data_IF_209697130004
#
_entry.id   IF_209697130004
#
_cell.length_a   1.000
_cell.length_b   1.000
_cell.length_c   1.000
_cell.angle_alpha   90.00
_cell.angle_beta   90.00
_cell.angle_gamma   90.00
#
_symmetry.space_group_name_H-M   'P 1'
#
loop_
_entity.id
_entity.type
_entity.pdbx_description
1 polymer ?
#
# COMPACT_ATOMS: atom_id res chain seq x y z
N UNK A 1 -9.35 -0.06 -36.49
CA UNK A 1 -8.16 0.30 -36.35
C UNK A 1 -8.18 1.80 -36.48
N UNK A 2 -9.04 2.83 -37.40
CA UNK A 2 -8.82 4.22 -37.50
C UNK A 2 -9.47 4.64 -36.49
N UNK A 3 -10.41 4.11 -35.99
CA UNK A 3 -11.23 4.78 -34.58
C UNK A 3 -10.02 4.64 -33.64
N UNK A 4 -9.47 3.74 -33.32
CA UNK A 4 -8.70 3.33 -32.10
C UNK A 4 -7.70 4.70 -31.85
N UNK A 5 -6.85 4.87 -33.14
CA UNK A 5 -6.03 5.76 -33.56
C UNK A 5 -6.82 7.15 -32.90
N UNK A 6 -8.04 7.53 -33.85
CA UNK A 6 -8.58 8.73 -32.99
C UNK A 6 -9.25 8.66 -31.88
N UNK A 7 -9.23 7.33 -31.33
CA UNK A 7 -9.60 7.54 -30.09
C UNK A 7 -8.42 8.06 -29.52
N UNK A 8 -6.98 7.52 -29.41
CA UNK A 8 -5.83 7.82 -28.42
C UNK A 8 -5.18 8.75 -28.71
N UNK A 9 -5.45 9.70 -30.22
CA UNK A 9 -4.87 10.78 -30.21
C UNK A 9 -6.08 11.94 -29.52
N UNK A 10 -7.50 11.49 -29.25
CA UNK A 10 -8.32 12.10 -28.46
C UNK A 10 -8.16 12.79 -27.45
N UNK A 11 -7.55 11.50 -26.82
CA UNK A 11 -7.00 11.01 -24.78
C UNK A 11 -5.69 11.86 -24.90
N UNK A 12 -4.96 11.21 -25.80
CA UNK A 12 -3.39 12.10 -25.62
C UNK A 12 -3.63 13.98 -25.68
N UNK A 13 -4.44 14.68 -26.51
CA UNK A 13 -4.50 15.65 -26.27
C UNK A 13 -5.33 16.19 -25.20
N UNK A 14 -6.05 15.68 -24.73
CA UNK A 14 -6.62 15.96 -23.24
C UNK A 14 -6.11 15.83 -21.93
N UNK A 15 -5.24 14.69 -22.01
CA UNK A 15 -3.91 14.82 -20.98
C UNK A 15 -2.90 15.92 -21.12
N UNK A 16 -2.55 16.35 -22.21
CA UNK A 16 -1.54 17.41 -22.59
C UNK A 16 -2.21 18.49 -22.35
N UNK A 17 -3.60 18.63 -22.30
CA UNK A 17 -4.24 20.28 -21.77
C UNK A 17 -4.72 20.38 -20.62
N UNK A 18 -4.89 19.25 -20.09
CA UNK A 18 -4.78 19.38 -18.43
C UNK A 18 -3.66 19.54 -17.83
N UNK A 19 -2.85 18.77 -18.21
CA UNK A 19 -1.00 18.58 -17.52
C UNK A 19 -0.80 20.44 -17.70
N UNK A 20 -1.19 21.14 -19.02
CA UNK A 20 -0.07 22.24 -19.03
C UNK A 20 -1.16 23.15 -18.29
N UNK A 21 -2.25 23.18 -17.05
CA UNK A 21 -3.06 24.02 -16.86
C UNK A 21 -2.65 23.48 -15.26
N UNK A 22 -2.96 22.39 -14.84
CA UNK A 22 -1.58 21.66 -13.87
C UNK A 22 -0.20 22.14 -13.47
N UNK A 23 0.30 22.57 -14.82
CA UNK A 23 1.36 23.02 -14.63
C UNK A 23 1.92 23.75 -13.37
N UNK A 24 3.06 23.67 -13.40
CA UNK A 24 3.59 24.87 -11.58
C UNK A 24 3.81 26.51 -12.89
N UNK A 25 3.82 26.09 -13.63
CA UNK A 25 4.59 27.48 -14.75
C UNK A 25 3.66 28.59 -14.99
N UNK A 26 2.27 28.21 -14.57
CA UNK A 26 1.40 29.87 -14.06
C UNK A 26 1.20 29.71 -12.72
N UNK A 27 1.58 28.81 -12.16
CA UNK A 27 0.55 29.43 -10.13
C UNK A 27 2.35 29.47 -9.80
N UNK A 28 3.67 29.50 -10.27
CA UNK A 28 4.16 30.05 -9.51
C UNK A 28 4.80 31.51 -9.44
N UNK A 29 3.53 31.98 -10.03
CA UNK A 29 3.74 34.03 -10.16
C UNK A 29 4.13 34.67 -8.62
N UNK A 30 3.92 34.02 -7.28
CA UNK A 30 4.39 34.59 -6.34
C UNK A 30 5.86 34.32 -5.35
N UNK A 31 6.56 35.17 -4.92
CA UNK A 31 7.42 34.77 -4.19
C UNK A 31 7.21 33.90 -2.86
N UNK A 32 7.70 32.83 -3.51
CA UNK A 32 7.55 31.55 -2.47
C UNK A 32 8.44 31.80 -1.55
N UNK A 33 7.76 32.92 -0.12
CA UNK A 33 8.37 33.17 1.21
C UNK A 33 8.55 31.70 1.76
N UNK A 34 9.63 31.81 2.27
CA UNK A 34 10.25 30.66 3.68
C UNK A 34 9.23 29.89 4.01
N UNK A 35 8.37 31.12 4.85
CA UNK A 35 6.89 30.45 5.01
C UNK A 35 6.07 29.71 4.65
N UNK A 36 5.77 29.56 3.42
CA UNK A 36 4.77 28.74 2.57
C UNK A 36 5.17 27.45 2.06
N UNK A 37 6.56 27.58 2.15
CA UNK A 37 7.49 26.41 1.51
C UNK A 37 8.01 25.19 2.51
N UNK A 38 7.55 26.14 4.00
CA UNK A 38 8.54 25.41 5.58
C UNK A 38 6.85 24.36 5.73
N UNK A 39 7.65 23.04 5.96
CA UNK A 39 6.45 22.12 7.05
C UNK A 39 5.51 23.29 8.03
N UNK A 40 4.64 22.79 8.17
CA UNK A 40 3.30 23.57 9.19
C UNK A 40 4.10 22.87 10.48
N UNK A 41 4.22 23.71 11.21
CA UNK A 41 4.57 23.36 13.00
C UNK A 41 4.06 23.92 13.98
N UNK A 42 2.84 24.18 13.09
CA UNK A 42 1.49 25.13 14.12
C UNK A 42 2.45 26.54 14.78
N UNK A 43 3.44 26.89 13.64
CA UNK A 43 3.49 28.49 14.32
C UNK A 43 5.58 28.31 15.27
N UNK A 44 5.78 27.29 15.27
CA UNK A 44 7.38 26.90 16.05
C UNK A 44 8.37 26.85 14.73
N UNK A 45 9.61 27.21 15.64
CA UNK A 45 10.13 27.17 14.55
C UNK A 45 11.22 25.10 14.76
N UNK A 46 10.85 24.34 13.76
CA UNK A 46 11.75 23.04 13.63
C UNK A 46 12.93 23.01 14.30
N UNK A 47 13.28 22.95 15.65
CA UNK A 47 13.89 22.44 17.14
C UNK A 47 14.94 21.07 16.12
N UNK A 48 14.27 20.04 15.45
CA UNK A 48 14.62 18.63 15.44
C UNK A 48 14.19 18.34 14.23
N UNK A 49 14.99 17.57 13.67
CA UNK A 49 14.99 16.90 12.50
C UNK A 49 13.87 15.87 12.76
N UNK A 50 12.70 15.46 11.69
CA UNK A 50 11.76 14.73 11.90
C UNK A 50 12.26 13.38 11.66
N UNK A 51 12.55 12.92 12.23
CA UNK A 51 13.42 11.39 12.38
C UNK A 51 11.88 10.21 12.54
N UNK A 52 10.87 10.22 11.99
CA UNK A 52 10.47 8.92 11.68
C UNK A 52 10.18 8.07 12.57
N UNK A 53 10.41 7.96 13.76
CA UNK A 53 10.76 6.66 14.69
C UNK A 53 9.78 5.46 13.72
N UNK A 54 9.67 4.83 12.60
CA UNK A 54 9.11 3.87 12.41
C UNK A 54 9.41 2.86 13.51
N UNK A 55 8.00 2.28 14.33
CA UNK A 55 7.46 1.34 14.95
C UNK A 55 7.89 0.01 14.04
N UNK A 56 8.42 -0.87 15.17
CA UNK A 56 9.03 -2.25 14.51
C UNK A 56 7.26 -3.29 14.55
N UNK A 57 6.63 -2.49 15.05
CA UNK A 57 5.11 -2.91 14.55
C UNK A 57 4.45 -3.03 13.46
N UNK A 58 4.72 -1.84 12.53
CA UNK A 58 4.67 -1.47 11.35
C UNK A 58 5.40 -2.17 10.41
N UNK A 59 6.64 -3.05 10.39
CA UNK A 59 7.21 -3.16 10.40
C UNK A 59 6.90 -4.86 9.50
N UNK A 60 6.33 -5.72 10.89
CA UNK A 60 6.00 -6.83 11.20
C UNK A 60 4.56 -7.11 10.42
N UNK A 61 3.47 -6.06 10.88
CA UNK A 61 2.15 -6.24 10.25
C UNK A 61 2.69 -6.37 8.24
N UNK A 62 3.64 -5.57 7.46
CA UNK A 62 3.94 -5.32 6.54
C UNK A 62 4.41 -6.86 6.14
N UNK A 63 5.21 -7.29 6.71
CA UNK A 63 6.06 -9.00 6.38
C UNK A 63 4.70 -9.81 6.14
N UNK A 64 3.86 -9.49 7.70
CA UNK A 64 2.77 -10.18 7.46
C UNK A 64 2.08 -10.36 6.75
N UNK A 65 1.73 -9.11 5.95
CA UNK A 65 0.72 -8.52 4.64
C UNK A 65 1.14 -9.38 3.62
N UNK A 66 2.28 -9.60 3.21
CA UNK A 66 3.23 -9.97 1.96
C UNK A 66 3.10 -11.41 1.95
N UNK A 67 3.52 -12.41 3.42
CA UNK A 67 3.07 -13.69 3.28
C UNK A 67 1.79 -14.61 3.14
N UNK A 68 0.84 -13.63 3.55
CA UNK A 68 -0.49 -13.98 3.83
C UNK A 68 -0.73 -13.63 2.19
N UNK A 69 -0.58 -12.72 1.71
CA UNK A 69 -1.22 -12.66 0.20
C UNK A 69 -0.88 -13.66 -0.98
N UNK A 70 0.90 -14.13 -0.30
CA UNK A 70 1.17 -15.00 -1.04
C UNK A 70 0.28 -16.78 -0.92
N UNK A 71 0.54 -16.95 0.77
CA UNK A 71 -0.02 -17.91 0.70
C UNK A 71 -1.81 -18.17 0.08
N UNK A 72 -2.78 -17.23 0.46
CA UNK A 72 -3.49 -16.66 -0.53
C UNK A 72 -4.31 -16.53 -2.17
N UNK A 73 -2.48 -16.20 -3.03
CA UNK A 73 -2.42 -16.71 -4.24
C UNK A 73 -2.63 -18.14 -4.47
N UNK A 74 -2.04 -18.76 -3.43
CA UNK A 74 -1.73 -20.49 -3.81
C UNK A 74 -3.21 -21.24 -3.60
N UNK A 75 -3.93 -20.91 -2.76
CA UNK A 75 -5.15 -21.03 -2.52
C UNK A 75 -6.03 -20.79 -3.67
N UNK A 76 -6.16 -19.71 -4.52
CA UNK A 76 -6.37 -19.62 -5.54
C UNK A 76 -6.42 -20.30 -7.13
N UNK A 77 -5.78 -21.09 -6.64
CA UNK A 77 -5.37 -22.55 -8.16
C UNK A 77 -6.11 -23.42 -7.93
N UNK A 78 -6.91 -23.56 -6.29
CA UNK A 78 -7.69 -24.76 -6.11
C UNK A 78 -8.87 -25.12 -6.80
N UNK A 79 -9.29 -24.06 -7.28
CA UNK A 79 -11.09 -24.39 -7.79
C UNK A 79 -10.65 -24.57 -9.58
N UNK A 80 -9.57 -24.47 -10.10
CA UNK A 80 -8.76 -25.14 -11.23
C UNK A 80 -8.28 -26.24 -11.62
N UNK A 81 -8.44 -27.18 -9.72
CA UNK A 81 -8.00 -28.70 -10.14
C UNK A 81 -9.43 -29.39 -9.25
N UNK A 82 -10.07 -28.59 -9.60
CA UNK A 82 -11.24 -29.78 -9.25
C UNK A 82 -11.78 -30.61 -8.25
N UNK A 83 -12.80 -30.55 -7.86
CA UNK A 83 -13.54 -30.66 -6.49
C UNK A 83 -13.38 -32.25 -6.42
N UNK A 84 -12.90 -33.17 -7.08
CA UNK A 84 -13.08 -34.85 -7.53
C UNK A 84 -11.23 -35.14 -7.13
N UNK A 85 -10.45 -34.31 -6.49
CA UNK A 85 -8.89 -35.04 -6.76
C UNK A 85 -8.43 -34.98 -5.04
N UNK A 86 -7.44 -35.95 -5.65
CA UNK A 86 -7.02 -36.49 -3.99
C UNK A 86 -5.87 -35.62 -3.13
N UNK A 87 -5.91 -34.39 -3.96
CA UNK A 87 -5.18 -33.17 -3.67
C UNK A 87 -6.06 -31.87 -2.41
N UNK A 88 -6.93 -32.39 -2.33
CA UNK A 88 -7.99 -32.32 -1.21
C UNK A 88 -7.30 -31.98 0.04
N UNK A 89 -6.75 -33.00 0.60
CA UNK A 89 -5.79 -33.27 2.11
C UNK A 89 -4.76 -32.37 2.27
N UNK A 90 -4.51 -32.14 1.20
CA UNK A 90 -2.85 -31.16 1.21
C UNK A 90 -3.68 -29.91 1.03
N UNK A 91 -4.46 -29.23 0.34
CA UNK A 91 -5.44 -27.99 0.60
C UNK A 91 -5.74 -28.26 2.26
N UNK A 92 -6.54 -29.18 2.38
CA UNK A 92 -6.74 -28.82 3.99
C UNK A 92 -5.66 -28.52 5.14
N UNK A 93 -5.07 -29.55 5.20
CA UNK A 93 -3.56 -29.56 5.75
C UNK A 93 -3.07 -28.15 5.63
N UNK A 94 -2.76 -27.37 4.39
CA UNK A 94 -2.67 -26.06 4.01
C UNK A 94 -3.32 -25.06 4.84
N UNK A 95 -4.42 -25.29 5.06
CA UNK A 95 -6.01 -24.23 5.96
C UNK A 95 -5.45 -24.68 7.09
N UNK A 96 -4.75 -25.31 7.47
CA UNK A 96 -4.83 -25.97 9.25
C UNK A 96 -3.40 -25.08 9.30
N UNK A 97 -2.23 -25.39 8.72
CA UNK A 97 -1.00 -24.61 9.06
C UNK A 97 -1.28 -23.05 8.96
N UNK A 98 -2.14 -22.61 7.76
CA UNK A 98 -2.40 -21.09 7.32
C UNK A 98 -3.00 -20.76 8.95
N UNK A 99 -3.94 -21.46 9.34
CA UNK A 99 -4.89 -21.11 11.03
C UNK A 99 -3.84 -20.98 11.95
N UNK A 100 -3.16 -22.10 12.19
CA UNK A 100 -2.65 -22.36 13.69
C UNK A 100 -1.41 -20.89 13.30
N UNK A 101 -0.80 -20.90 12.35
CA UNK A 101 0.20 -19.85 11.76
C UNK A 101 -0.23 -18.26 12.32
N UNK A 102 -1.31 -18.00 11.81
CA UNK A 102 -2.04 -17.04 12.25
C UNK A 102 -2.49 -16.79 14.01
N UNK A 103 -3.05 -18.00 14.54
CA UNK A 103 -3.23 -17.57 15.65
C UNK A 103 -1.80 -17.50 16.35
N UNK A 104 -0.76 -18.38 16.30
CA UNK A 104 0.12 -17.95 16.95
C UNK A 104 0.76 -16.85 17.25
N UNK A 105 0.94 -16.01 16.12
CA UNK A 105 1.19 -14.43 16.12
C UNK A 105 0.02 -13.83 16.80
N UNK A 106 -0.73 -13.75 16.46
CA UNK A 106 -2.34 -13.07 17.39
C UNK A 106 -1.85 -12.93 18.99
N UNK A 107 -1.44 -14.58 19.23
CA UNK A 107 -1.00 -14.64 20.27
C UNK A 107 0.46 -13.65 21.32
N UNK A 108 1.40 -13.80 20.09
CA UNK A 108 2.51 -13.11 20.34
C UNK A 108 2.60 -11.95 20.61
N UNK A 109 1.36 -10.91 20.01
CA UNK A 109 0.77 -9.73 20.54
C UNK A 109 1.45 -9.42 18.93
N UNK A 110 2.27 -9.80 18.41
CA UNK A 110 2.92 -8.90 17.13
C UNK A 110 1.60 -8.03 16.40
N UNK A 111 0.61 -8.22 16.18
CA UNK A 111 -0.84 -7.47 15.77
C UNK A 111 -1.33 -6.50 16.92
N UNK A 112 -0.89 -6.86 18.03
CA UNK A 112 -1.59 -5.76 19.46
C UNK A 112 -1.32 -4.17 18.67
N UNK A 113 -2.09 -2.93 18.70
CA UNK A 113 -1.95 -1.70 18.32
C UNK A 113 -1.91 -1.44 19.87
N UNK A 114 -1.04 -1.22 20.37
CA UNK A 114 -0.49 -0.45 21.46
C UNK A 114 0.38 1.02 21.54
N UNK A 115 -0.10 2.08 22.08
CA UNK A 115 0.70 3.41 22.22
C UNK A 115 1.35 2.60 23.96
N UNK A 116 2.20 2.56 23.28
CA UNK A 116 2.96 2.48 24.82
C UNK A 116 2.57 3.53 25.80
N UNK A 117 1.39 2.96 26.62
CA UNK A 117 1.50 3.84 27.97
C UNK A 117 1.86 3.24 28.98
N UNK A 118 3.43 3.69 29.61
CA UNK A 118 3.66 3.40 30.92
C UNK A 118 2.19 4.38 32.26
#
# INVERSE_FOLDING_TARGET
MLALFFGGFIFLLLFAMIGFFTSGVFNKIGFSSISWGSPYECGFSSSSLSFNCFSFTYFSLLVFFVVFDLEISLLLNMPENGLLFGNFIYYFLFLIILSLGFVSEVLWGYVRWGYWKN
#
